data_IF_180518834163
#
_entry.id   IF_180518834163
#
_cell.length_a   1.000
_cell.length_b   1.000
_cell.length_c   1.000
_cell.angle_alpha   90.00
_cell.angle_beta   90.00
_cell.angle_gamma   90.00
#
_symmetry.space_group_name_H-M   'P 1'
#
loop_
_entity.id
_entity.type
_entity.pdbx_description
1 polymer ?
#
# COMPACT_ATOMS: atom_id res chain seq x y z
N UNK A 1 -12.59 43.96 18.14
CA UNK A 1 -13.69 43.28 16.97
C UNK A 1 -13.92 41.94 16.73
N UNK A 2 -14.99 41.25 17.02
CA UNK A 2 -15.55 39.67 16.96
C UNK A 2 -15.20 39.59 15.39
N UNK A 3 -14.31 38.96 14.73
CA UNK A 3 -14.49 38.66 13.38
C UNK A 3 -15.94 37.46 13.20
N UNK A 4 -16.74 38.41 12.37
CA UNK A 4 -17.98 37.11 12.18
C UNK A 4 -17.31 36.42 11.40
N UNK A 5 -17.59 34.78 11.84
CA UNK A 5 -17.43 33.47 11.10
C UNK A 5 -17.59 33.65 9.84
N UNK A 6 -17.08 33.32 8.74
CA UNK A 6 -18.08 33.07 7.61
C UNK A 6 -19.03 32.07 7.43
N UNK A 7 -20.44 32.23 6.91
CA UNK A 7 -21.56 31.31 6.39
C UNK A 7 -20.87 30.01 5.86
N UNK A 8 -20.24 29.90 5.39
CA UNK A 8 -19.69 28.64 4.49
C UNK A 8 -17.94 28.64 4.94
N UNK A 9 -18.00 27.04 5.25
CA UNK A 9 -16.44 26.85 5.30
C UNK A 9 -15.53 26.94 4.21
N UNK A 10 -14.49 27.61 4.39
CA UNK A 10 -13.88 27.59 3.03
C UNK A 10 -12.49 26.37 3.42
N UNK A 11 -12.86 25.48 2.95
CA UNK A 11 -12.10 24.14 2.93
C UNK A 11 -10.38 24.46 2.05
N UNK A 12 -10.70 25.28 1.23
CA UNK A 12 -9.60 24.99 0.20
C UNK A 12 -8.41 25.77 0.33
N UNK A 13 -8.81 26.75 1.45
CA UNK A 13 -8.16 27.77 1.69
C UNK A 13 -7.14 27.26 3.51
N UNK A 14 -8.12 26.50 4.33
CA UNK A 14 -7.66 25.95 5.31
C UNK A 14 -6.85 24.87 6.14
N UNK A 15 -7.66 23.87 5.20
CA UNK A 15 -7.65 22.82 5.16
C UNK A 15 -5.75 22.01 5.06
N UNK A 16 -5.39 22.74 4.11
CA UNK A 16 -4.02 21.88 3.49
C UNK A 16 -3.27 23.10 4.18
N UNK A 17 -3.15 23.97 4.64
CA UNK A 17 -2.15 24.43 5.89
C UNK A 17 -2.46 23.96 6.99
N UNK A 18 -3.51 23.46 7.27
CA UNK A 18 -3.71 23.24 8.58
C UNK A 18 -3.16 21.92 8.76
N UNK A 19 -3.36 21.25 7.70
CA UNK A 19 -2.61 19.45 8.03
C UNK A 19 -1.18 19.19 7.73
N UNK A 20 -0.78 20.26 7.32
CA UNK A 20 1.13 20.43 7.38
C UNK A 20 1.48 21.60 8.84
N UNK A 21 0.80 22.24 9.18
CA UNK A 21 0.62 22.40 10.71
C UNK A 21 1.17 21.68 11.84
N UNK A 22 -0.14 20.49 11.59
CA UNK A 22 -0.13 19.15 12.57
C UNK A 22 0.98 18.18 11.97
N UNK A 23 1.38 17.63 10.92
CA UNK A 23 2.63 17.45 10.93
C UNK A 23 3.75 18.02 11.42
N UNK A 24 4.40 19.32 10.66
CA UNK A 24 5.42 19.90 11.26
C UNK A 24 5.76 20.15 13.00
N UNK A 25 4.29 20.33 13.57
CA UNK A 25 4.51 19.96 14.92
C UNK A 25 4.56 18.41 15.51
N UNK A 26 4.45 17.27 15.09
CA UNK A 26 4.88 15.82 14.74
C UNK A 26 3.69 15.66 15.23
N UNK A 27 2.19 15.82 15.23
CA UNK A 27 0.96 15.76 16.39
C UNK A 27 0.82 14.31 15.51
N UNK A 28 1.44 13.83 14.48
CA UNK A 28 0.76 12.33 14.22
C UNK A 28 2.11 11.90 14.58
N UNK A 29 3.23 11.76 15.39
CA UNK A 29 4.46 10.89 15.45
C UNK A 29 3.25 10.42 17.43
N UNK A 30 4.01 8.83 17.74
CA UNK A 30 3.69 8.59 18.91
C UNK A 30 4.08 9.03 19.97
N UNK A 31 3.67 9.45 20.84
CA UNK A 31 4.05 10.17 22.44
C UNK A 31 4.98 9.19 22.91
N UNK A 32 6.13 9.00 22.77
CA UNK A 32 6.96 7.43 23.49
C UNK A 32 8.66 8.92 24.48
N UNK A 33 8.29 10.01 24.52
CA UNK A 33 8.83 10.07 25.26
C UNK A 33 8.92 9.89 26.80
N UNK A 34 9.93 9.48 27.59
CA UNK A 34 10.02 9.05 28.68
C UNK A 34 9.84 9.92 29.94
N UNK A 35 9.71 11.44 29.87
CA UNK A 35 10.16 12.34 30.62
C UNK A 35 9.14 12.99 30.23
N UNK A 36 7.84 12.84 29.44
CA UNK A 36 6.39 13.51 29.26
C UNK A 36 5.94 12.71 30.62
N UNK A 37 4.99 13.92 30.99
CA UNK A 37 4.15 13.53 32.55
C UNK A 37 3.21 12.59 32.38
N UNK A 38 2.55 12.18 30.77
CA UNK A 38 2.02 10.94 30.35
C UNK A 38 2.58 9.73 29.78
N UNK A 39 3.54 9.65 30.24
CA UNK A 39 4.50 8.77 29.62
C UNK A 39 4.20 7.51 30.65
N UNK A 40 3.37 6.48 30.38
CA UNK A 40 3.40 5.40 31.06
C UNK A 40 3.25 3.99 30.70
N UNK A 41 4.80 3.81 31.20
CA UNK A 41 5.78 2.49 30.57
C UNK A 41 4.65 1.05 30.69
N UNK A 42 4.00 1.21 30.79
CA UNK A 42 2.76 0.13 31.33
C UNK A 42 1.51 0.15 30.49
N UNK A 43 1.60 1.07 29.84
CA UNK A 43 0.59 1.32 28.13
C UNK A 43 0.83 0.71 27.21
N UNK A 44 -0.16 0.00 27.02
CA UNK A 44 0.41 -1.05 25.84
C UNK A 44 0.18 -0.12 24.33
N UNK A 45 1.23 0.19 23.61
CA UNK A 45 0.60 1.10 21.65
C UNK A 45 -0.41 0.62 20.91
N UNK A 46 -1.12 1.60 20.81
CA UNK A 46 -1.81 1.06 20.04
C UNK A 46 -1.18 1.15 18.75
N UNK A 47 -1.40 0.62 17.40
CA UNK A 47 -0.65 0.48 16.14
C UNK A 47 -1.84 -0.08 15.06
N UNK A 48 -1.61 0.48 14.39
CA UNK A 48 -2.37 0.25 12.61
C UNK A 48 -1.49 0.41 11.91
N UNK A 49 -1.00 -0.46 10.82
CA UNK A 49 -0.72 -0.41 9.77
C UNK A 49 -1.71 -0.41 8.32
N UNK A 50 -1.77 0.75 7.49
CA UNK A 50 -3.04 0.60 6.85
C UNK A 50 -2.88 -0.47 6.00
N UNK A 51 -3.84 -1.14 5.63
CA UNK A 51 -4.18 -1.84 4.24
C UNK A 51 -3.64 -1.15 3.34
N UNK A 52 -2.37 -1.44 2.34
CA UNK A 52 -1.60 -0.76 1.47
C UNK A 52 -2.40 -0.47 0.61
N UNK A 53 -2.45 0.51 -0.19
CA UNK A 53 -3.15 0.78 -1.60
C UNK A 53 -2.48 0.19 -2.89
N UNK A 54 -2.66 -0.49 -3.72
CA UNK A 54 -2.48 -0.55 -4.92
C UNK A 54 -1.76 0.19 -5.92
N UNK A 55 -0.55 0.39 -6.42
CA UNK A 55 -0.30 1.69 -7.61
C UNK A 55 -0.66 1.22 -8.59
N UNK A 56 -2.04 0.76 -8.79
CA UNK A 56 -2.85 0.49 -9.88
C UNK A 56 -3.45 1.69 -10.32
N UNK A 57 -3.18 2.65 -9.25
CA UNK A 57 -4.80 4.26 -9.99
C UNK A 57 -4.69 4.51 -8.31
N UNK A 58 -5.72 5.75 -8.92
CA UNK A 58 -6.04 6.94 -8.09
C UNK A 58 -7.33 6.32 -6.80
N UNK A 59 -7.31 6.20 -5.63
CA UNK A 59 -8.18 6.53 -4.64
C UNK A 59 -9.87 6.30 -4.95
N UNK A 60 -10.12 5.32 -4.20
CA UNK A 60 -12.22 5.60 -4.79
C UNK A 60 -12.68 5.67 -3.27
N UNK A 61 -14.27 5.52 -3.09
CA UNK A 61 -14.61 5.81 -2.25
C UNK A 61 -14.59 4.90 -1.08
N UNK A 62 -14.34 3.52 -0.99
CA UNK A 62 -13.98 2.33 -0.27
C UNK A 62 -12.76 2.72 0.21
N UNK A 63 -11.72 3.44 -0.38
CA UNK A 63 -10.26 3.72 0.67
C UNK A 63 -10.77 4.91 1.24
N UNK A 64 -11.49 5.90 1.04
CA UNK A 64 -11.69 6.99 1.99
C UNK A 64 -12.59 6.29 3.05
N UNK A 65 -13.68 5.55 2.96
CA UNK A 65 -13.81 4.78 4.69
C UNK A 65 -13.18 4.31 5.19
N UNK A 66 -12.23 3.30 4.28
CA UNK A 66 -11.24 2.56 5.68
C UNK A 66 -10.62 3.53 6.24
N UNK A 67 -9.82 4.58 5.34
CA UNK A 67 -9.01 5.36 5.80
C UNK A 67 -9.79 6.07 7.32
N UNK A 68 -10.73 6.64 6.73
CA UNK A 68 -11.44 7.56 8.16
C UNK A 68 -12.07 6.59 9.21
N UNK A 69 -12.19 5.33 9.01
CA UNK A 69 -12.41 4.74 9.90
C UNK A 69 -11.12 4.11 10.82
N UNK A 70 -10.09 3.99 10.02
CA UNK A 70 -8.73 3.62 10.80
C UNK A 70 -8.23 4.89 11.60
N UNK A 71 -8.36 6.15 10.77
CA UNK A 71 -7.91 7.74 11.84
C UNK A 71 -8.62 7.63 12.76
N UNK A 72 -10.25 7.25 12.68
CA UNK A 72 -11.25 8.01 13.93
C UNK A 72 -10.57 7.02 15.07
N UNK A 73 -10.29 5.44 14.58
CA UNK A 73 -9.61 4.59 15.99
C UNK A 73 -8.11 5.35 16.27
N UNK A 74 -7.33 5.65 15.54
CA UNK A 74 -5.80 6.40 16.09
C UNK A 74 -6.23 7.64 16.57
N UNK A 75 -7.22 8.70 15.88
CA UNK A 75 -7.44 9.86 17.29
C UNK A 75 -7.52 9.64 18.57
N UNK A 76 -9.15 9.02 18.33
CA UNK A 76 -9.54 8.24 19.88
C UNK A 76 -8.42 7.98 20.79
N UNK A 77 -7.20 6.87 20.20
CA UNK A 77 -6.62 6.66 21.00
C UNK A 77 -5.59 7.62 21.42
N UNK A 78 -5.08 8.20 20.62
CA UNK A 78 -4.01 9.90 20.79
C UNK A 78 -5.13 10.68 21.86
N UNK A 79 -5.96 10.86 21.79
CA UNK A 79 -6.81 11.79 22.81
C UNK A 79 -7.20 11.26 24.65
N UNK A 80 -6.56 9.59 24.47
CA UNK A 80 -6.58 9.32 25.46
C UNK A 80 -5.40 9.11 26.28
N UNK A 81 -3.97 9.70 25.48
CA UNK A 81 -3.18 9.86 26.28
C UNK A 81 -2.03 8.17 25.69
N UNK A 82 -2.67 7.11 24.87
CA UNK A 82 -2.07 6.43 24.61
C UNK A 82 -1.18 6.86 23.66
N UNK A 83 0.15 6.21 23.74
CA UNK A 83 0.77 5.76 21.99
C UNK A 83 0.81 5.21 21.07
N UNK A 84 0.53 6.02 20.07
CA UNK A 84 -0.41 5.70 18.96
C UNK A 84 0.30 5.86 17.64
N UNK A 85 0.69 4.47 17.08
CA UNK A 85 1.38 4.56 15.96
C UNK A 85 0.10 4.38 14.44
N UNK A 86 0.45 5.00 13.16
CA UNK A 86 -0.53 4.50 12.04
C UNK A 86 0.51 4.27 10.82
N UNK A 87 0.73 3.58 10.46
CA UNK A 87 2.18 2.93 9.53
C UNK A 87 1.34 3.40 8.07
N UNK A 88 1.50 4.01 7.48
CA UNK A 88 1.31 4.51 5.96
C UNK A 88 1.98 3.42 5.37
N UNK A 89 1.44 3.66 4.06
CA UNK A 89 1.92 2.64 2.81
C UNK A 89 1.13 2.45 1.76
N UNK A 90 1.72 1.81 0.36
CA UNK A 90 1.66 1.77 -0.81
C UNK A 90 2.10 0.13 -1.37
N UNK A 91 1.17 -0.44 -2.04
CA UNK A 91 2.00 -2.06 -2.44
C UNK A 91 1.98 -1.91 -3.81
N UNK A 92 3.25 -2.42 -4.75
CA UNK A 92 3.48 -2.97 -5.62
C UNK A 92 2.62 -3.24 -6.31
N UNK A 93 1.56 -4.24 -6.46
CA UNK A 93 0.76 -5.09 -7.05
C UNK A 93 1.07 -5.51 -8.48
N UNK A 94 2.25 -6.34 -7.90
CA UNK A 94 3.41 -6.37 -9.59
C UNK A 94 2.37 -6.71 -10.53
N UNK A 95 1.81 -8.04 -10.51
CA UNK A 95 1.39 -8.42 -11.83
C UNK A 95 0.12 -7.14 -12.14
N UNK A 96 -0.97 -6.72 -11.33
CA UNK A 96 -1.76 -5.55 -11.89
C UNK A 96 -0.84 -4.64 -12.33
N UNK A 97 0.18 -3.75 -11.98
CA UNK A 97 0.43 -2.74 -12.23
C UNK A 97 1.40 -3.36 -13.86
N UNK A 98 2.10 -4.38 -13.49
CA UNK A 98 2.86 -4.62 -15.06
C UNK A 98 1.57 -4.39 -16.35
N UNK A 99 0.51 -5.13 -15.88
CA UNK A 99 -0.28 -4.93 -17.18
C UNK A 99 -0.82 -3.85 -17.51
N UNK A 100 -1.08 -2.45 -16.78
CA UNK A 100 -1.54 -1.37 -16.68
C UNK A 100 -0.15 -0.68 -17.34
N UNK A 101 1.16 -0.73 -17.04
CA UNK A 101 1.96 -0.25 -17.69
C UNK A 101 1.83 -1.23 -19.63
N UNK A 102 1.89 -1.76 -19.49
CA UNK A 102 1.68 -2.66 -20.92
C UNK A 102 0.57 -2.01 -21.77
N UNK A 103 -0.71 -1.86 -20.78
CA UNK A 103 -1.59 -1.11 -21.49
C UNK A 103 -1.09 0.56 -22.26
N UNK A 104 -0.70 1.25 -21.32
CA UNK A 104 -0.51 2.38 -20.84
C UNK A 104 0.34 2.28 -22.81
N UNK A 105 1.99 1.71 -22.89
CA UNK A 105 2.57 1.18 -23.58
C UNK A 105 2.15 1.21 -25.06
N UNK A 106 1.36 0.03 -24.96
CA UNK A 106 0.48 -0.53 -26.03
C UNK A 106 -0.37 0.39 -27.04
N UNK A 107 -0.78 1.75 -26.01
CA UNK A 107 -1.35 3.08 -26.96
C UNK A 107 -0.83 4.15 -27.53
N UNK A 108 0.70 3.82 -27.43
CA UNK A 108 1.44 4.61 -28.08
C UNK A 108 2.37 3.83 -29.33
N UNK A 109 1.85 2.50 -29.10
CA UNK A 109 2.32 1.39 -30.20
C UNK A 109 3.51 0.64 -30.00
N UNK A 110 4.26 0.78 -28.60
CA UNK A 110 5.36 0.06 -27.62
C UNK A 110 4.82 -1.09 -27.19
N UNK A 111 5.67 -2.27 -27.34
CA UNK A 111 5.77 -3.46 -27.22
C UNK A 111 6.69 -3.68 -26.06
N UNK A 112 6.47 -4.24 -25.00
CA UNK A 112 7.06 -4.52 -23.96
C UNK A 112 8.48 -5.11 -24.07
N UNK A 113 8.38 -6.27 -25.39
CA UNK A 113 9.05 -7.10 -25.38
C UNK A 113 10.50 -6.50 -26.53
N UNK A 114 10.18 -5.26 -27.21
CA UNK A 114 10.81 -4.36 -28.21
C UNK A 114 11.62 -3.60 -27.01
N UNK A 115 11.25 -2.95 -26.34
CA UNK A 115 11.82 -2.27 -24.90
C UNK A 115 12.95 -2.86 -24.25
N UNK A 116 13.11 -4.44 -24.04
CA UNK A 116 13.53 -5.17 -23.12
C UNK A 116 13.22 -4.67 -21.45
N UNK A 117 14.03 -5.85 -20.67
CA UNK A 117 13.61 -6.17 -20.02
C UNK A 117 14.02 -4.71 -18.89
N UNK A 118 14.95 -4.08 -19.06
CA UNK A 118 15.54 -2.62 -18.36
C UNK A 118 14.66 -1.50 -18.51
N UNK A 119 14.45 -1.12 -19.70
CA UNK A 119 13.56 0.32 -20.11
C UNK A 119 12.17 -0.42 -19.80
N UNK A 120 11.35 -1.33 -19.65
CA UNK A 120 9.79 -1.38 -18.88
C UNK A 120 10.31 -1.61 -17.55
N UNK A 121 11.11 -2.24 -17.10
CA UNK A 121 11.39 -1.30 -15.34
C UNK A 121 11.63 -0.17 -15.21
N UNK A 122 11.92 0.54 -15.87
CA UNK A 122 11.68 2.05 -15.53
C UNK A 122 10.64 2.53 -15.61
N UNK A 123 9.38 2.24 -16.82
CA UNK A 123 8.31 2.76 -17.10
C UNK A 123 7.40 1.95 -15.87
N UNK A 124 7.90 0.75 -15.32
CA UNK A 124 6.71 0.45 -14.25
C UNK A 124 7.32 0.95 -12.90
N UNK A 125 8.57 1.56 -12.76
CA UNK A 125 8.69 2.53 -11.63
C UNK A 125 8.44 4.11 -11.86
N UNK A 126 8.36 4.42 -13.05
CA UNK A 126 8.04 5.72 -13.27
C UNK A 126 6.29 5.84 -13.16
N UNK A 127 5.60 4.95 -13.29
CA UNK A 127 4.39 4.23 -12.72
C UNK A 127 4.17 4.39 -11.34
N UNK A 128 4.68 3.92 -10.92
CA UNK A 128 4.89 3.23 -9.41
C UNK A 128 4.74 5.01 -8.90
N UNK A 129 6.01 5.69 -9.09
CA UNK A 129 6.34 7.14 -7.96
C UNK A 129 4.56 8.23 -8.72
N UNK A 130 4.57 8.04 -9.74
CA UNK A 130 3.00 9.05 -10.26
C UNK A 130 2.21 8.40 -9.05
N UNK A 131 1.78 7.11 -9.18
CA UNK A 131 0.62 6.85 -8.58
C UNK A 131 0.72 6.59 -7.20
N UNK A 132 1.95 6.31 -6.12
CA UNK A 132 2.51 6.74 -5.42
C UNK A 132 2.06 8.01 -5.04
N UNK A 133 2.45 8.94 -5.41
CA UNK A 133 2.62 10.06 -4.87
C UNK A 133 1.02 10.50 -5.11
N UNK A 134 -0.10 10.42 -5.91
CA UNK A 134 -1.01 10.66 -6.00
C UNK A 134 -1.70 9.95 -4.93
N UNK A 135 -1.99 8.58 -4.31
CA UNK A 135 -2.68 8.23 -3.52
C UNK A 135 -2.16 8.60 -1.86
N UNK A 136 -0.77 9.52 -2.00
CA UNK A 136 -0.14 9.83 -0.34
C UNK A 136 -0.92 11.15 -0.41
N UNK A 137 -0.74 12.05 -1.27
CA UNK A 137 -1.47 13.08 -1.66
C UNK A 137 -3.42 13.12 -1.31
N UNK A 138 -3.86 12.20 -1.49
CA UNK A 138 -5.32 11.38 -1.45
C UNK A 138 -5.39 11.49 0.06
N UNK A 139 -4.53 10.59 0.86
CA UNK A 139 -5.13 10.14 1.89
C UNK A 139 -4.71 11.58 3.17
N UNK A 140 -3.48 11.91 2.66
CA UNK A 140 -2.94 13.66 2.94
C UNK A 140 -4.58 14.50 2.93
N UNK A 141 -4.89 14.31 1.81
CA UNK A 141 -5.91 15.59 1.34
C UNK A 141 -7.71 14.90 2.51
N UNK A 142 -7.42 13.93 2.62
CA UNK A 142 -8.74 13.25 3.67
C UNK A 142 -8.05 13.69 5.26
N UNK A 143 -7.33 14.57 5.70
CA UNK A 143 -6.84 14.31 7.07
C UNK A 143 -6.44 13.54 7.61
N UNK A 144 -5.90 12.36 7.19
CA UNK A 144 -5.61 11.10 7.66
C UNK A 144 -4.24 11.21 8.50
N UNK A 145 -4.02 11.19 9.77
CA UNK A 145 -2.99 11.32 10.78
C UNK A 145 -1.58 10.21 10.67
N UNK A 146 -1.51 9.95 9.75
CA UNK A 146 -0.61 8.86 9.85
C UNK A 146 0.83 9.32 10.08
N UNK A 147 1.87 8.98 10.75
CA UNK A 147 3.40 8.93 10.40
C UNK A 147 3.92 8.65 9.38
N UNK A 148 4.20 9.98 8.45
CA UNK A 148 4.73 9.62 7.00
C UNK A 148 6.21 9.68 7.36
N UNK A 149 6.92 9.78 8.49
CA UNK A 149 8.26 9.34 8.16
C UNK A 149 8.70 7.77 8.51
N UNK A 150 7.36 7.46 8.88
CA UNK A 150 7.59 5.56 8.84
C UNK A 150 6.65 5.24 7.40
N UNK A 151 6.20 5.47 6.66
CA UNK A 151 5.99 5.64 5.51
C UNK A 151 6.78 4.26 4.53
N UNK A 152 5.68 2.96 4.33
CA UNK A 152 6.28 1.90 3.68
C UNK A 152 5.88 2.03 2.14
N UNK A 153 6.89 1.47 1.50
CA UNK A 153 6.25 0.68 -0.52
C UNK A 153 6.82 -1.17 -0.23
N UNK A 154 6.01 -1.76 -0.93
CA UNK A 154 6.19 -3.21 -0.49
C UNK A 154 7.05 -3.85 -0.85
N UNK A 155 8.16 -3.00 -1.78
CA UNK A 155 9.00 -3.40 -2.66
C UNK A 155 10.25 -2.29 -2.10
N UNK A 156 10.03 -1.40 -1.32
CA UNK A 156 11.26 -1.01 -0.52
C UNK A 156 12.49 -1.71 -0.11
N UNK A 157 13.99 -1.24 0.42
CA UNK A 157 14.78 -2.08 0.96
C UNK A 157 14.71 -2.61 1.76
N UNK A 158 14.20 -2.23 2.61
CA UNK A 158 13.81 -2.73 4.27
C UNK A 158 13.06 -4.14 4.34
N UNK A 159 11.24 -4.04 3.54
CA UNK A 159 10.93 -4.55 3.20
C UNK A 159 11.15 -5.59 2.44
N UNK A 160 12.00 -5.60 1.08
CA UNK A 160 13.02 -6.21 0.49
C UNK A 160 13.80 -7.45 0.95
N UNK A 161 14.44 -7.04 2.03
CA UNK A 161 15.51 -7.45 3.10
C UNK A 161 14.40 -8.21 3.71
N UNK A 162 13.66 -7.92 4.70
CA UNK A 162 12.89 -8.98 5.60
C UNK A 162 12.29 -9.87 4.97
N UNK A 163 11.45 -9.71 3.59
CA UNK A 163 10.96 -10.96 2.59
C UNK A 163 11.81 -11.96 2.66
N UNK A 164 13.02 -11.50 1.94
CA UNK A 164 14.29 -12.26 2.03
C UNK A 164 14.88 -13.33 3.39
N UNK A 165 14.73 -12.71 4.41
CA UNK A 165 15.35 -13.26 5.65
C UNK A 165 14.21 -14.44 5.95
N UNK A 166 12.65 -13.88 5.80
CA UNK A 166 11.95 -14.71 6.37
C UNK A 166 11.96 -16.17 5.27
N UNK A 167 12.36 -15.60 4.14
CA UNK A 167 12.05 -16.65 3.08
C UNK A 167 13.36 -17.70 3.65
N UNK A 168 14.12 -17.46 4.09
CA UNK A 168 15.56 -18.20 4.61
C UNK A 168 15.18 -18.98 5.47
N UNK A 169 14.91 -18.01 6.78
CA UNK A 169 14.68 -18.87 7.85
C UNK A 169 13.47 -19.78 7.82
N UNK A 170 12.38 -19.90 6.97
CA UNK A 170 11.50 -20.57 6.83
C UNK A 170 12.31 -22.01 5.78
N UNK A 171 13.34 -21.84 4.47
CA UNK A 171 13.64 -22.94 4.44
C UNK A 171 15.04 -23.60 5.24
N UNK A 172 15.61 -22.87 6.23
CA UNK A 172 16.13 -23.45 7.08
C UNK A 172 15.60 -24.36 8.38
N UNK A 173 14.74 -24.02 8.46
CA UNK A 173 13.54 -24.76 9.20
C UNK A 173 12.75 -26.07 8.68
N UNK A 174 13.12 -26.09 7.56
CA UNK A 174 12.31 -27.12 6.55
C UNK A 174 10.84 -27.04 6.35
N UNK A 175 10.66 -25.49 6.86
CA UNK A 175 8.89 -25.31 6.64
C UNK A 175 8.70 -24.85 5.32
N UNK A 176 9.22 -24.66 4.02
CA UNK A 176 9.36 -24.68 3.03
C UNK A 176 10.30 -25.27 1.96
N UNK A 177 10.28 -25.83 0.91
CA UNK A 177 11.25 -27.32 0.24
C UNK A 177 10.41 -26.39 -1.29
N UNK A 178 11.99 -27.06 -2.21
CA UNK A 178 11.38 -26.92 -3.72
C UNK A 178 10.85 -28.40 -3.57
N UNK A 179 9.80 -28.53 -4.71
CA UNK A 179 9.01 -29.18 -5.30
C UNK A 179 8.49 -29.41 -6.86
N UNK A 180 7.90 -30.28 -7.24
CA UNK A 180 6.97 -30.37 -8.43
C UNK A 180 5.59 -30.61 -7.72
N UNK A 181 4.72 -29.46 -8.51
CA UNK A 181 3.07 -29.72 -8.16
C UNK A 181 2.74 -29.35 -9.86
N UNK A 182 1.42 -29.66 -10.20
CA UNK A 182 0.78 -28.61 -10.65
C UNK A 182 0.12 -27.42 -10.40
N UNK A 183 0.31 -26.42 -11.16
CA UNK A 183 0.02 -25.28 -11.09
C UNK A 183 -0.93 -24.94 -11.99
N UNK A 184 -1.72 -23.77 -11.71
CA UNK A 184 -2.48 -23.26 -12.60
C UNK A 184 -1.43 -21.86 -13.71
N UNK A 185 -1.36 -21.86 -14.75
CA UNK A 185 -0.69 -21.56 -15.74
C UNK A 185 -0.87 -20.73 -16.92
N UNK A 186 -0.97 -19.35 -16.80
CA UNK A 186 -1.41 -18.38 -18.25
C UNK A 186 -0.63 -18.64 -19.10
N UNK A 187 -1.12 -19.39 -20.30
CA UNK A 187 0.07 -19.23 -21.69
C UNK A 187 0.38 -17.68 -22.29
N UNK A 188 -1.11 -17.13 -21.77
CA UNK A 188 -0.41 -15.68 -22.67
C UNK A 188 0.48 -14.78 -21.63
N UNK A 189 0.00 -14.88 -20.72
CA UNK A 189 1.08 -14.45 -19.48
C UNK A 189 2.40 -14.82 -19.24
N UNK A 190 2.62 -15.91 -19.76
CA UNK A 190 3.26 -17.09 -19.19
C UNK A 190 4.16 -16.47 -17.67
N UNK A 191 2.86 -16.75 -16.39
CA UNK A 191 3.18 -17.35 -15.53
C UNK A 191 2.13 -17.68 -14.59
N UNK A 192 2.46 -18.49 -13.46
CA UNK A 192 1.55 -19.20 -12.47
C UNK A 192 0.98 -17.92 -11.75
N UNK A 193 -0.64 -18.20 -11.63
CA UNK A 193 -1.98 -17.59 -11.69
C UNK A 193 -2.65 -18.56 -10.20
N UNK A 194 -3.23 -17.47 -9.60
CA UNK A 194 -3.53 -17.51 -8.24
C UNK A 194 -4.95 -18.17 -8.50
N UNK A 195 -5.31 -18.98 -7.55
CA UNK A 195 -7.02 -19.93 -7.82
C UNK A 195 -8.33 -19.11 -8.16
N UNK A 196 -8.04 -17.31 -6.93
CA UNK A 196 -8.61 -16.57 -7.17
C UNK A 196 -8.92 -15.92 -8.95
N UNK A 197 -7.73 -15.83 -9.82
CA UNK A 197 -7.72 -15.34 -11.07
C UNK A 197 -8.21 -16.42 -12.32
N UNK A 198 -8.76 -17.71 -12.09
CA UNK A 198 -9.04 -18.88 -12.51
C UNK A 198 -10.63 -18.57 -12.54
N UNK A 199 -10.96 -18.66 -13.92
CA UNK A 199 -12.53 -19.28 -14.05
C UNK A 199 -12.50 -20.71 -14.73
N UNK A 200 -13.43 -21.33 -14.37
CA UNK A 200 -13.84 -22.28 -15.01
C UNK A 200 -15.09 -22.86 -15.53
N UNK A 201 -14.94 -23.31 -16.51
CA UNK A 201 -15.44 -23.90 -18.22
C UNK A 201 -15.31 -25.84 -17.99
N UNK A 202 -16.84 -26.17 -17.90
CA UNK A 202 -17.17 -27.70 -18.24
C UNK A 202 -16.68 -27.71 -19.47
N UNK A 203 -16.04 -28.89 -20.09
CA UNK A 203 -16.04 -28.99 -21.34
C UNK A 203 -15.16 -30.73 -21.27
N UNK A 204 -16.74 -31.30 -22.21
CA UNK A 204 -16.36 -33.06 -22.66
C UNK A 204 -14.89 -33.24 -22.90
N UNK A 205 -13.96 -34.01 -21.93
CA UNK A 205 -13.24 -34.26 -22.51
C UNK A 205 -13.07 -35.89 -22.30
N UNK A 206 -11.49 -36.34 -22.66
CA UNK A 206 -11.33 -38.38 -22.56
C UNK A 206 -10.27 -38.23 -21.76
N UNK A 207 -10.00 -39.49 -21.07
CA UNK A 207 -8.37 -39.90 -20.50
C UNK A 207 -7.95 -40.36 -21.77
N UNK A 208 -6.77 -39.92 -22.05
CA UNK A 208 -6.16 -41.04 -23.21
C UNK A 208 -5.43 -41.89 -22.63
N UNK A 209 -4.72 -43.10 -23.06
CA UNK A 209 -3.53 -43.90 -22.17
C UNK A 209 -3.01 -44.36 -23.19
N UNK A 210 -1.66 -44.42 -23.24
CA UNK A 210 -1.15 -44.81 -23.81
C UNK A 210 -0.20 -46.20 -23.71
N UNK A 211 -0.22 -47.26 -24.42
CA UNK A 211 0.66 -48.05 -23.72
C UNK A 211 2.29 -47.97 -23.91
#
# INVERSE_FOLDING_TARGET
MSKELPKTYDFKNIETSMYRWWWDKGYFKPINDPNSVNHDPDHKPYVISIPPPNVTGELHLGHAMFVSMEDLMIRYHRMKGIPTLWVPGTDHAGIATQMLVEKALAKEGINRRDLGREKFLEKVWEWKDKYHDRIVAQIRRLGASCDWDRERFTLDEGCSKAVREVFNNLYEKGLIYRGERIINWCPHCKTSISDIEMEYEEKDGAFWHMA
#
